data_IF_854658160458
#
_entry.id   IF_854658160458
#
_cell.length_a   1.000
_cell.length_b   1.000
_cell.length_c   1.000
_cell.angle_alpha   90.00
_cell.angle_beta   90.00
_cell.angle_gamma   90.00
#
_symmetry.space_group_name_H-M   'P 1'
#
loop_
_entity.id
_entity.type
_entity.pdbx_description
1 polymer ?
#
# COMPACT_ATOMS: atom_id res chain seq x y z
N UNK A 1 -24.42 -1.75 7.24
CA UNK A 1 -23.58 -1.51 6.34
C UNK A 1 -22.86 -0.53 6.10
N UNK A 2 -21.83 0.19 7.24
CA UNK A 2 -21.06 1.09 7.13
C UNK A 2 -19.50 0.14 6.77
N UNK A 3 -19.30 -1.02 7.19
CA UNK A 3 -18.10 -1.50 6.74
C UNK A 3 -17.66 -1.64 5.37
N UNK A 4 -18.61 -1.98 4.83
CA UNK A 4 -18.87 -2.76 3.49
C UNK A 4 -18.38 -1.19 3.00
N UNK A 5 -19.09 -0.03 2.59
CA UNK A 5 -18.43 1.07 2.11
C UNK A 5 -17.38 1.74 2.33
N UNK A 6 -16.83 1.66 3.12
CA UNK A 6 -15.47 2.29 4.07
C UNK A 6 -14.50 1.00 3.26
N UNK A 7 -14.89 -0.38 3.33
CA UNK A 7 -14.03 -1.52 2.46
C UNK A 7 -14.05 -0.93 0.91
N UNK A 8 -14.95 -0.80 0.30
CA UNK A 8 -15.06 -0.14 -1.23
C UNK A 8 -14.43 1.16 -1.37
N UNK A 9 -14.63 1.89 -0.80
CA UNK A 9 -14.29 3.39 -0.89
C UNK A 9 -12.86 3.31 -0.72
N UNK A 10 -11.62 2.28 0.00
CA UNK A 10 -10.74 1.87 0.07
C UNK A 10 -9.87 1.42 -1.36
N UNK A 11 -10.86 0.09 -2.03
CA UNK A 11 -10.39 -0.42 -3.06
C UNK A 11 -10.74 0.78 -4.31
N UNK A 12 -11.52 1.48 -4.28
CA UNK A 12 -11.89 2.86 -5.05
C UNK A 12 -10.61 3.96 -5.20
N UNK A 13 -9.71 4.17 -4.49
CA UNK A 13 -8.80 4.55 -4.83
C UNK A 13 -7.49 3.91 -5.29
N UNK A 14 -7.12 4.59 -6.46
CA UNK A 14 -5.92 4.59 -7.82
C UNK A 14 -5.21 3.92 -6.80
N UNK A 15 -4.64 4.66 -6.07
CA UNK A 15 -2.86 4.36 -5.45
C UNK A 15 -2.68 3.17 -4.45
N UNK A 16 -4.43 2.61 -3.77
CA UNK A 16 -4.02 1.37 -2.87
C UNK A 16 -4.41 -0.27 -3.78
N UNK A 17 -5.77 0.47 -5.03
CA UNK A 17 -6.23 -0.38 -6.36
C UNK A 17 -5.21 -1.45 -6.81
N UNK A 18 -3.74 -0.35 -7.38
CA UNK A 18 -2.52 -0.73 -7.95
C UNK A 18 -1.60 -1.38 -7.11
N UNK A 19 -1.35 -1.38 -5.35
CA UNK A 19 -1.09 -1.53 -4.78
C UNK A 19 -1.48 -3.49 -4.32
N UNK A 20 -2.82 -3.53 -4.85
CA UNK A 20 -3.55 -4.58 -4.76
C UNK A 20 -3.43 -5.32 -5.43
N UNK A 21 -3.55 -4.86 -6.45
CA UNK A 21 -3.05 -5.43 -8.21
C UNK A 21 -1.80 -6.23 -8.08
N UNK A 22 -1.21 -5.32 -8.10
CA UNK A 22 0.42 -5.95 -7.89
C UNK A 22 0.77 -6.95 -7.20
N UNK A 23 0.26 -6.87 -5.90
CA UNK A 23 0.43 -7.72 -4.96
C UNK A 23 -0.25 -9.44 -5.71
N UNK A 24 -1.09 -9.04 -6.20
CA UNK A 24 -2.39 -10.09 -6.64
C UNK A 24 -1.29 -11.00 -7.60
N UNK A 25 -1.06 -10.00 -8.84
CA UNK A 25 -0.04 -10.62 -9.62
C UNK A 25 1.42 -11.36 -9.18
N UNK A 26 1.64 -10.87 -8.53
CA UNK A 26 2.89 -11.46 -7.81
C UNK A 26 2.83 -12.35 -6.86
N UNK A 27 1.29 -12.43 -6.51
CA UNK A 27 1.22 -14.14 -5.92
C UNK A 27 0.58 -14.96 -6.59
N UNK A 28 0.11 -14.56 -7.93
CA UNK A 28 -0.57 -15.76 -8.70
C UNK A 28 0.85 -16.08 -9.53
N UNK A 29 2.14 -15.16 -9.54
CA UNK A 29 3.26 -15.72 -10.63
C UNK A 29 3.94 -16.57 -9.49
N UNK A 30 3.90 -16.39 -8.22
CA UNK A 30 4.95 -17.08 -7.51
C UNK A 30 3.94 -18.42 -7.50
N UNK A 31 2.32 -18.70 -7.22
CA UNK A 31 1.67 -19.39 -7.37
C UNK A 31 1.86 -20.58 -8.15
N UNK A 32 2.28 -20.11 -9.20
CA UNK A 32 2.45 -20.81 -10.64
C UNK A 32 3.92 -21.31 -10.78
N UNK A 33 4.49 -20.45 -10.33
CA UNK A 33 6.02 -20.46 -10.77
C UNK A 33 6.33 -21.61 -9.58
N UNK A 34 5.92 -22.08 -8.31
CA UNK A 34 6.32 -23.03 -7.42
C UNK A 34 5.20 -24.34 -8.15
N UNK A 35 4.46 -24.12 -8.53
CA UNK A 35 3.23 -25.26 -9.07
C UNK A 35 4.46 -25.69 -9.78
N UNK A 36 4.95 -25.30 -10.68
CA UNK A 36 5.75 -26.19 -11.88
C UNK A 36 7.12 -26.61 -11.77
N UNK A 37 7.49 -25.22 -10.91
CA UNK A 37 9.18 -26.09 -10.37
C UNK A 37 9.43 -26.86 -9.56
N UNK A 38 8.31 -26.83 -8.37
CA UNK A 38 8.02 -27.80 -7.25
C UNK A 38 7.47 -28.77 -7.45
N UNK A 39 6.40 -28.72 -8.26
CA UNK A 39 5.21 -30.05 -8.18
C UNK A 39 4.84 -30.07 -7.31
N UNK A 40 4.21 -28.62 -6.29
CA UNK A 40 3.39 -28.55 -4.98
C UNK A 40 2.11 -28.64 -5.44
N UNK A 41 0.88 -28.40 -4.39
CA UNK A 41 -0.49 -28.77 -4.88
C UNK A 41 -0.45 -26.75 -4.90
N UNK A 42 -1.55 -26.44 -6.23
CA UNK A 42 -1.34 -24.79 -5.66
C UNK A 42 -1.90 -24.40 -4.68
N UNK A 43 -2.26 -24.66 -3.88
CA UNK A 43 -2.48 -24.52 -2.64
C UNK A 43 -0.99 -24.32 -1.73
N UNK A 44 -0.41 -25.19 -1.58
CA UNK A 44 0.79 -25.46 -0.88
C UNK A 44 1.68 -24.06 -1.54
N UNK A 45 1.52 -23.91 -2.44
CA UNK A 45 2.50 -23.23 -3.57
C UNK A 45 2.04 -21.45 -3.50
N UNK A 46 0.60 -21.07 -3.26
CA UNK A 46 -0.32 -20.06 -2.95
C UNK A 46 0.85 -19.78 -1.25
N UNK A 47 0.48 -20.72 -0.48
CA UNK A 47 0.81 -20.32 0.53
C UNK A 47 2.50 -20.15 1.16
N UNK A 48 3.45 -21.13 0.55
CA UNK A 48 4.33 -20.70 0.24
C UNK A 48 4.77 -19.64 -0.32
N UNK A 49 4.02 -18.84 -1.30
CA UNK A 49 4.04 -17.63 -1.77
C UNK A 49 4.22 -16.52 -1.05
N UNK A 50 2.83 -16.91 -0.17
CA UNK A 50 2.24 -15.50 0.79
C UNK A 50 3.52 -15.28 2.22
N UNK A 51 3.77 -16.41 2.97
CA UNK A 51 4.66 -16.67 3.44
C UNK A 51 6.03 -16.26 3.39
N UNK A 52 6.48 -16.67 2.24
CA UNK A 52 7.98 -15.75 1.45
C UNK A 52 7.67 -14.48 1.87
N UNK A 53 6.53 -13.40 0.96
CA UNK A 53 6.66 -12.64 0.71
C UNK A 53 5.73 -11.45 1.98
N UNK A 54 5.17 -12.34 3.12
CA UNK A 54 5.15 -11.70 4.11
C UNK A 54 6.42 -11.92 5.15
N UNK A 55 7.44 -12.83 4.54
CA UNK A 55 8.69 -12.79 5.49
C UNK A 55 8.47 -13.73 6.72
N UNK A 56 7.59 -14.49 6.54
CA UNK A 56 7.04 -15.27 7.86
C UNK A 56 7.87 -16.32 7.95
N UNK A 57 8.51 -16.88 6.97
CA UNK A 57 9.68 -18.29 6.86
C UNK A 57 9.49 -19.29 7.30
N UNK A 58 8.46 -20.14 7.97
CA UNK A 58 8.37 -20.82 8.65
C UNK A 58 9.32 -22.06 8.62
N UNK A 59 9.42 -22.78 7.20
CA UNK A 59 10.25 -23.46 6.82
C UNK A 59 10.02 -25.24 6.73
N UNK A 60 8.50 -25.29 6.82
CA UNK A 60 7.81 -26.26 6.50
C UNK A 60 7.88 -27.12 5.38
N UNK A 61 8.01 -25.98 4.49
CA UNK A 61 8.11 -26.05 2.56
C UNK A 61 9.62 -25.06 2.41
N UNK A 62 10.53 -25.79 1.91
CA UNK A 62 11.67 -25.26 0.92
C UNK A 62 11.82 -25.70 -0.44
N UNK A 63 12.28 -24.64 -1.73
CA UNK A 63 12.06 -25.31 -2.91
C UNK A 63 13.19 -26.20 -2.62
N UNK A 64 13.27 -27.42 -3.74
CA UNK A 64 14.66 -28.52 -3.50
C UNK A 64 14.99 -28.15 -4.82
N UNK A 65 14.74 -28.10 -5.90
CA UNK A 65 15.04 -27.87 -7.26
C UNK A 65 16.22 -26.73 -7.14
N UNK A 66 17.12 -26.91 -8.13
CA UNK A 66 18.19 -25.23 -8.50
C UNK A 66 17.39 -24.37 -9.09
N UNK A 67 16.00 -24.42 -10.10
CA UNK A 67 15.83 -23.29 -10.46
C UNK A 67 14.19 -22.96 -9.30
N UNK A 68 13.90 -23.73 -8.73
CA UNK A 68 12.94 -23.25 -7.51
C UNK A 68 13.85 -22.17 -6.75
N UNK A 69 14.95 -23.12 -6.18
CA UNK A 69 15.54 -22.05 -5.41
C UNK A 69 15.79 -20.88 -5.93
N UNK A 70 16.59 -20.66 -7.36
CA UNK A 70 17.26 -18.98 -7.86
C UNK A 70 15.65 -18.50 -8.43
N UNK A 71 14.39 -18.86 -8.74
CA UNK A 71 13.65 -18.71 -8.70
C UNK A 71 13.05 -17.76 -7.43
N UNK A 72 13.44 -17.96 -6.23
CA UNK A 72 12.91 -18.11 -4.94
C UNK A 72 13.74 -16.77 -4.42
N UNK A 73 14.86 -16.67 -4.89
CA UNK A 73 15.61 -15.68 -4.77
C UNK A 73 15.53 -14.50 -5.20
N UNK A 74 14.64 -14.48 -6.46
CA UNK A 74 14.64 -13.43 -7.32
C UNK A 74 13.10 -12.76 -6.99
N UNK A 75 12.30 -14.19 -6.72
CA UNK A 75 11.21 -13.41 -5.91
C UNK A 75 11.25 -12.85 -4.71
N UNK A 76 11.92 -12.92 -3.67
CA UNK A 76 12.15 -12.36 -2.58
C UNK A 76 12.71 -10.71 -2.66
N UNK A 77 13.82 -10.40 -3.98
CA UNK A 77 13.74 -9.29 -4.57
C UNK A 77 12.85 -8.57 -4.97
N UNK A 78 11.79 -9.50 -5.56
CA UNK A 78 10.63 -8.38 -6.46
C UNK A 78 9.50 -8.44 -4.44
N UNK A 79 9.79 -9.07 -3.92
CA UNK A 79 9.08 -8.71 -2.25
C UNK A 79 9.35 -7.44 -1.60
N UNK A 80 10.54 -7.04 -1.79
CA UNK A 80 11.61 -5.92 -1.02
C UNK A 80 11.29 -4.76 -1.95
N UNK A 81 10.77 -5.03 -3.89
CA UNK A 81 10.28 -4.02 -4.29
C UNK A 81 8.76 -3.81 -3.93
N UNK A 82 8.20 -4.55 -3.54
CA UNK A 82 6.66 -4.61 -2.93
C UNK A 82 6.12 -4.03 -2.10
N UNK A 83 7.43 -3.89 -1.00
CA UNK A 83 7.26 -3.12 0.49
C UNK A 83 7.28 -1.64 0.23
N UNK A 84 8.72 -1.37 -0.64
CA UNK A 84 8.96 -0.11 -0.93
C UNK A 84 7.76 0.49 -1.43
N UNK A 85 6.98 0.06 -2.23
CA UNK A 85 6.22 0.67 -2.82
C UNK A 85 4.56 0.95 -2.03
N UNK A 86 4.70 -0.54 -0.76
CA UNK A 86 3.85 0.08 0.24
C UNK A 86 4.35 1.52 1.20
N UNK A 87 5.34 1.47 1.47
CA UNK A 87 5.77 2.50 1.98
C UNK A 87 5.52 3.80 1.17
N UNK A 88 5.78 3.62 -0.42
CA UNK A 88 5.63 5.11 -0.75
C UNK A 88 4.12 5.34 -1.09
N UNK A 89 3.08 4.41 -1.02
CA UNK A 89 1.59 4.59 -0.74
C UNK A 89 1.43 5.10 0.49
N UNK A 90 1.52 4.69 1.73
CA UNK A 90 1.85 5.74 3.13
C UNK A 90 2.20 6.81 3.46
N UNK A 91 3.47 6.75 2.21
CA UNK A 91 3.92 8.88 2.33
C UNK A 91 3.12 9.85 1.58
N UNK A 92 2.72 9.25 0.09
CA UNK A 92 1.53 9.85 -0.30
C UNK A 92 0.80 10.20 0.38
N UNK A 93 0.07 9.12 1.46
CA UNK A 93 -1.46 9.42 1.75
C UNK A 93 -1.26 10.40 3.25
N UNK A 94 -0.05 10.21 4.12
CA UNK A 94 0.30 11.06 4.86
C UNK A 94 0.76 12.71 4.13
N UNK A 95 1.65 12.51 3.03
CA UNK A 95 1.40 13.88 2.80
C UNK A 95 0.40 14.54 2.19
N UNK A 96 -0.62 13.78 1.43
CA UNK A 96 -1.87 14.28 0.86
C UNK A 96 -3.10 15.17 2.29
N UNK A 97 -2.80 14.47 3.38
CA UNK A 97 -3.30 14.72 4.86
C UNK A 97 -2.69 16.11 5.21
N UNK A 98 -1.21 16.18 5.21
CA UNK A 98 -0.56 17.26 5.40
C UNK A 98 -0.68 18.36 4.54
N UNK A 99 -1.12 17.88 3.43
CA UNK A 99 -1.02 19.09 2.31
C UNK A 99 -2.57 20.34 2.56
N UNK A 100 -3.70 19.32 2.83
CA UNK A 100 -4.84 19.36 3.04
C UNK A 100 -5.19 20.23 4.32
N UNK A 101 -4.50 20.06 5.47
CA UNK A 101 -4.28 20.49 6.76
C UNK A 101 -3.95 22.30 6.37
N UNK A 102 -2.67 22.30 5.57
CA UNK A 102 -2.34 23.84 5.24
C UNK A 102 -2.95 24.44 4.55
N UNK A 103 -3.53 23.59 3.31
CA UNK A 103 -4.78 24.55 2.64
C UNK A 103 -5.63 25.09 3.34
N UNK A 104 -6.24 24.05 4.45
CA UNK A 104 -7.40 24.36 5.21
C UNK A 104 -6.81 25.60 6.50
N UNK A 105 -5.70 25.44 6.82
CA UNK A 105 -4.98 27.15 7.73
C UNK A 105 -5.07 28.02 6.77
N UNK A 106 -4.37 28.07 5.64
CA UNK A 106 -4.14 29.16 4.30
C UNK A 106 -5.24 30.06 3.88
N UNK A 107 -6.04 29.01 3.76
CA UNK A 107 -7.41 29.43 3.50
C UNK A 107 -7.86 30.70 4.82
N UNK A 108 -7.80 29.51 5.77
CA UNK A 108 -8.21 30.68 7.46
C UNK A 108 -7.82 31.73 7.61
N UNK A 109 -6.95 32.02 7.07
CA UNK A 109 -5.52 32.63 7.36
C UNK A 109 -6.57 33.94 6.10
N UNK A 110 -6.14 33.89 5.03
CA UNK A 110 -6.85 34.66 3.61
C UNK A 110 -8.43 34.90 4.05
N UNK A 111 -9.02 34.36 4.63
CA UNK A 111 -10.47 34.66 4.97
C UNK A 111 -10.41 35.85 6.00
N UNK A 112 -9.66 35.51 6.81
CA UNK A 112 -9.32 36.28 8.32
C UNK A 112 -8.92 37.76 7.78
N UNK A 113 -7.81 37.96 6.84
CA UNK A 113 -7.33 39.03 6.18
C UNK A 113 -8.37 40.07 5.50
N UNK A 114 -9.36 39.42 4.86
CA UNK A 114 -10.33 39.67 4.28
C UNK A 114 -11.43 40.23 4.93
N UNK A 115 -11.89 39.99 5.94
CA UNK A 115 -12.69 40.18 6.59
C UNK A 115 -12.18 41.64 7.44
N UNK A 116 -10.81 41.53 7.68
CA UNK A 116 -10.00 42.67 8.33
C UNK A 116 -9.91 43.90 7.31
N UNK A 117 -9.95 44.06 6.20
CA UNK A 117 -9.88 44.42 4.88
C UNK A 117 -11.42 45.70 5.16
N UNK A 118 -12.48 44.51 5.19
CA UNK A 118 -13.57 45.09 5.12
C UNK A 118 -14.25 45.64 6.00
N UNK A 119 -13.87 45.35 7.28
CA UNK A 119 -14.28 45.96 8.67
C UNK A 119 -13.45 46.17 9.86
N UNK A 120 -12.21 47.27 9.38
CA UNK A 120 -11.23 47.82 10.38
C UNK A 120 -11.86 48.02 12.18
N UNK A 121 -13.10 47.87 12.44
CA UNK A 121 -13.16 48.56 13.75
C UNK A 121 -12.94 47.57 14.41
N UNK A 122 -13.17 45.82 14.20
CA UNK A 122 -13.89 44.76 15.18
C UNK A 122 -12.52 44.36 16.57
N UNK A 123 -11.60 44.99 16.37
CA UNK A 123 -10.33 44.90 17.25
C UNK A 123 -10.65 45.40 18.33
N UNK A 124 -11.09 46.52 18.48
CA UNK A 124 -10.82 48.32 19.52
C UNK A 124 -11.66 47.83 20.72
N UNK A 125 -12.25 46.92 21.17
CA UNK A 125 -13.53 46.40 22.31
C UNK A 125 -13.04 45.07 23.14
N UNK A 126 -11.83 44.45 22.86
CA UNK A 126 -11.13 43.78 23.96
C UNK A 126 -9.80 44.40 24.53
#
# INVERSE_FOLDING_TARGET
MFFFRTLISFLQDDEYRDLLITTAIILLVGTLAYHYLEGWSVIDSFYFSVVTLTTIGYGDFAPQTDAGKLFTVLYIVIGIGMILSFINTIQHHYTYMRYREKKDILKGKNFKKEVKKINPRKDSVL
#
